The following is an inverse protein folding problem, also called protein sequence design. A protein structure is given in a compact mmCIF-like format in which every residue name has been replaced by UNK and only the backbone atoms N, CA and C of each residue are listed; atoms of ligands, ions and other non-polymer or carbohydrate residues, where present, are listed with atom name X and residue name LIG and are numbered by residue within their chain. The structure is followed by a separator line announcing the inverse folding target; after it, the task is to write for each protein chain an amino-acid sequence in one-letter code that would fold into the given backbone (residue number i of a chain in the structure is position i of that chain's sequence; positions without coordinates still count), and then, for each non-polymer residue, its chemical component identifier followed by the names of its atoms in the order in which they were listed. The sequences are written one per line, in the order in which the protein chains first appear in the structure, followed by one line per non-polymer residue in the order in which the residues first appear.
data_IF_194099293160
#
_entry.id   IF_194099293160
#
_cell.length_a   1.000
_cell.length_b   1.000
_cell.length_c   1.000
_cell.angle_alpha   90.00
_cell.angle_beta   90.00
_cell.angle_gamma   90.00
#
_symmetry.space_group_name_H-M   'P 1'
#
loop_
_entity.id
_entity.type
_entity.pdbx_description
1 polymer ?
#
# COMPACT_ATOMS: atom_id res chain seq x y z
N UNK A 1 55.42 16.37 -4.88
CA UNK A 1 54.41 17.01 -5.54
C UNK A 1 53.10 15.99 -5.27
N UNK A 2 52.82 15.03 -5.05
CA UNK A 2 52.07 13.72 -4.45
C UNK A 2 52.15 14.09 -3.55
N UNK A 3 52.74 14.08 -2.30
CA UNK A 3 52.78 14.10 -0.27
C UNK A 3 51.70 15.79 -0.40
N UNK A 4 52.13 16.05 -0.98
CA UNK A 4 50.76 17.58 -0.47
C UNK A 4 49.28 17.49 -1.66
N UNK A 5 49.21 16.58 -2.69
CA UNK A 5 48.07 16.45 -2.73
C UNK A 5 47.26 15.36 -2.43
N UNK A 6 48.00 14.52 -1.76
CA UNK A 6 47.29 13.19 -0.69
C UNK A 6 47.06 14.29 0.16
N UNK A 7 47.55 14.83 1.16
CA UNK A 7 47.16 16.17 2.39
C UNK A 7 46.01 16.99 2.00
N UNK A 8 46.22 17.33 0.87
CA UNK A 8 44.86 18.42 0.69
C UNK A 8 43.52 17.48 0.27
N UNK A 9 43.85 16.32 -0.40
CA UNK A 9 42.26 15.72 -0.58
C UNK A 9 41.81 14.97 0.83
N UNK A 10 42.82 14.51 2.10
CA UNK A 10 42.33 14.20 2.74
C UNK A 10 41.56 15.34 3.94
N UNK A 11 42.29 16.31 3.72
CA UNK A 11 41.87 17.52 4.53
C UNK A 11 40.25 17.51 3.96
N UNK A 12 40.25 17.97 2.79
CA UNK A 12 39.29 17.97 1.88
C UNK A 12 38.11 17.01 2.41
N UNK A 13 38.27 15.80 2.20
CA UNK A 13 37.52 14.36 3.08
C UNK A 13 37.14 14.77 4.30
N UNK A 14 38.01 14.95 5.23
CA UNK A 14 38.18 15.60 6.73
C UNK A 14 36.94 16.60 6.73
N UNK A 15 37.06 17.75 6.17
CA UNK A 15 36.00 18.95 6.41
C UNK A 15 34.67 18.63 5.62
N UNK A 16 34.44 17.41 4.79
CA UNK A 16 33.33 16.81 3.87
C UNK A 16 32.83 15.87 5.26
N UNK A 17 33.20 15.58 5.68
CA UNK A 17 32.37 14.61 7.12
C UNK A 17 32.03 15.41 8.14
N UNK A 18 33.02 16.52 8.47
CA UNK A 18 32.82 17.41 9.78
C UNK A 18 31.83 18.29 9.13
N UNK A 19 31.45 18.82 7.80
CA UNK A 19 30.29 19.19 7.44
C UNK A 19 29.10 18.89 7.07
N UNK A 20 28.78 17.41 7.37
CA UNK A 20 28.05 16.41 7.18
C UNK A 20 27.35 16.32 8.16
N UNK A 21 28.57 15.61 9.26
CA UNK A 21 27.64 15.61 11.27
C UNK A 21 27.35 16.74 11.42
N UNK A 22 27.95 18.58 10.79
CA UNK A 22 27.13 19.93 11.52
C UNK A 22 26.15 19.85 10.55
N UNK A 23 25.31 18.95 9.55
CA UNK A 23 24.00 19.36 8.94
C UNK A 23 23.03 19.22 9.94
N UNK A 24 22.09 20.47 10.43
CA UNK A 24 21.02 20.53 11.13
C UNK A 24 20.49 19.39 10.98
N UNK A 25 20.00 18.58 12.19
CA UNK A 25 19.15 17.69 12.47
C UNK A 25 17.55 18.22 11.48
N UNK A 26 17.48 17.60 10.56
CA UNK A 26 16.54 17.58 9.57
C UNK A 26 15.19 17.47 10.90
N UNK A 27 14.71 18.49 10.77
CA UNK A 27 13.71 18.64 12.00
C UNK A 27 12.19 17.49 11.19
N UNK A 28 11.86 16.67 11.61
CA UNK A 28 10.93 15.99 11.31
C UNK A 28 9.60 16.69 11.48
N UNK A 29 8.48 17.00 10.47
CA UNK A 29 8.00 17.38 10.48
C UNK A 29 6.46 16.88 10.41
N UNK A 30 5.68 16.89 11.35
CA UNK A 30 4.16 16.12 11.24
C UNK A 30 2.99 16.41 10.70
N UNK A 31 2.81 15.93 9.33
CA UNK A 31 1.94 16.41 8.60
C UNK A 31 0.57 16.01 9.64
N UNK A 32 -0.32 17.29 9.83
CA UNK A 32 -1.78 16.61 10.32
C UNK A 32 -2.75 17.61 9.90
N UNK A 33 -3.54 16.91 9.35
CA UNK A 33 -4.73 17.11 8.32
C UNK A 33 -6.03 16.86 9.25
N UNK A 34 -6.92 17.96 9.74
CA UNK A 34 -8.13 17.55 10.47
C UNK A 34 -9.65 17.98 9.76
N UNK A 35 -10.15 17.62 9.08
CA UNK A 35 -11.10 17.87 8.65
C UNK A 35 -11.35 18.81 6.75
N UNK A 36 -12.02 19.24 6.12
CA UNK A 36 -11.57 19.78 5.34
C UNK A 36 -11.63 18.59 4.17
N UNK A 37 -11.33 19.43 2.88
CA UNK A 37 -11.17 19.38 1.81
C UNK A 37 -9.64 18.94 0.96
N UNK A 38 -9.28 17.93 0.29
CA UNK A 38 -8.24 17.46 -0.54
C UNK A 38 -9.06 17.19 -1.97
N UNK A 39 -8.94 18.23 -2.72
CA UNK A 39 -9.25 18.14 -4.25
C UNK A 39 -8.18 18.88 -5.88
N UNK A 40 -7.37 18.58 -4.35
CA UNK A 40 -5.74 18.42 -5.38
C UNK A 40 -5.23 17.26 -5.45
N UNK A 41 -4.10 17.16 -6.23
CA UNK A 41 -3.22 15.82 -5.65
C UNK A 41 -2.15 15.96 -4.97
N UNK A 42 -2.29 15.53 -4.12
CA UNK A 42 -1.03 15.46 -2.95
C UNK A 42 -0.11 14.41 -2.81
N UNK A 43 1.52 14.57 -3.08
CA UNK A 43 2.36 13.96 -2.16
C UNK A 43 3.26 14.55 -1.26
N UNK A 44 3.05 13.27 -0.42
CA UNK A 44 3.74 13.90 0.86
C UNK A 44 5.19 12.43 1.21
N UNK A 45 6.07 13.43 1.17
CA UNK A 45 7.38 12.77 1.11
C UNK A 45 8.42 12.99 2.34
N UNK A 46 9.17 14.31 1.46
CA UNK A 46 10.46 15.02 1.79
C UNK A 46 10.56 15.84 3.34
N UNK A 47 11.33 15.14 4.61
CA UNK A 47 11.27 15.67 6.23
C UNK A 47 9.64 15.45 6.68
N UNK A 48 8.84 14.24 6.14
CA UNK A 48 7.96 13.76 6.65
C UNK A 48 7.99 12.30 7.67
N UNK A 49 8.12 12.33 8.87
CA UNK A 49 7.78 11.16 9.47
C UNK A 49 6.85 10.53 9.88
N UNK A 50 5.88 11.66 10.25
CA UNK A 50 4.46 11.10 10.46
C UNK A 50 3.40 11.84 9.51
N UNK A 51 2.36 11.00 9.08
CA UNK A 51 1.43 11.83 8.72
C UNK A 51 -0.04 11.58 9.24
N UNK A 52 -0.80 12.41 9.81
CA UNK A 52 -2.46 12.39 10.34
C UNK A 52 -3.59 12.92 9.46
N UNK A 53 -4.20 12.18 9.59
CA UNK A 53 -5.45 12.73 8.82
C UNK A 53 -6.83 12.30 9.50
N UNK A 54 -7.29 12.81 10.18
CA UNK A 54 -8.65 12.87 10.97
C UNK A 54 -9.77 13.42 10.23
N UNK A 55 -10.55 12.83 9.65
CA UNK A 55 -12.06 13.57 9.11
C UNK A 55 -11.97 14.05 7.82
N UNK A 56 -10.68 14.20 6.82
CA UNK A 56 -10.61 14.44 5.57
C UNK A 56 -11.36 13.93 4.54
N UNK A 57 -11.95 14.97 3.43
CA UNK A 57 -12.78 14.41 2.67
C UNK A 57 -12.12 14.31 1.55
N UNK A 58 -11.72 13.35 0.42
CA UNK A 58 -11.02 13.57 -0.57
C UNK A 58 -11.79 13.01 -2.16
N UNK A 59 -11.66 14.13 -2.84
CA UNK A 59 -12.26 13.77 -3.48
C UNK A 59 -11.59 14.72 -5.28
N UNK A 60 -12.53 14.92 -6.27
CA UNK A 60 -12.48 15.08 -7.88
C UNK A 60 -11.25 14.40 -8.82
N UNK A 61 -11.23 13.04 -8.53
CA UNK A 61 -10.45 11.71 -8.67
C UNK A 61 -9.22 11.76 -8.69
N UNK A 62 -8.45 12.85 -7.02
CA UNK A 62 -6.86 12.92 -7.00
C UNK A 62 -6.26 11.58 -6.52
N UNK A 63 -5.01 11.80 -6.40
CA UNK A 63 -4.04 11.16 -5.64
C UNK A 63 -3.70 11.54 -4.38
N UNK A 64 -3.84 11.47 -3.59
CA UNK A 64 -3.07 11.49 -2.08
C UNK A 64 -2.24 10.15 -1.97
N UNK A 65 -0.96 10.49 -2.11
CA UNK A 65 0.38 9.36 -2.31
C UNK A 65 1.21 9.66 -0.96
N UNK A 66 1.33 8.75 -0.52
CA UNK A 66 2.63 8.89 1.00
C UNK A 66 3.78 7.97 0.33
N UNK A 67 4.61 8.84 -0.27
CA UNK A 67 5.96 8.30 -0.92
C UNK A 67 6.88 8.28 0.24
N UNK A 68 6.84 6.64 1.20
CA UNK A 68 7.20 6.26 2.01
C UNK A 68 9.03 6.10 1.63
N UNK A 69 9.31 5.88 0.39
CA UNK A 69 10.84 6.35 0.14
C UNK A 69 11.46 7.29 0.32
N UNK A 70 10.81 8.65 -0.23
CA UNK A 70 11.04 10.21 0.07
C UNK A 70 10.79 9.87 1.29
N UNK A 71 10.16 10.17 2.30
CA UNK A 71 9.92 10.44 3.50
C UNK A 71 10.61 10.37 4.42
N UNK A 72 11.64 10.33 5.53
CA UNK A 72 12.64 10.87 6.23
C UNK A 72 13.08 9.39 7.09
N UNK A 73 14.29 9.37 6.91
CA UNK A 73 15.05 8.04 7.56
C UNK A 73 13.97 7.56 9.15
N UNK A 74 14.37 6.32 9.46
CA UNK A 74 13.97 5.79 11.11
C UNK A 74 12.05 5.52 10.63
N UNK A 75 11.41 5.84 12.05
CA UNK A 75 10.01 4.79 11.91
C UNK A 75 9.62 5.68 11.55
N UNK A 76 8.63 5.18 10.70
CA UNK A 76 7.77 6.26 9.88
C UNK A 76 6.01 5.98 10.17
N UNK A 77 5.21 6.65 10.54
CA UNK A 77 3.80 6.79 10.73
C UNK A 77 2.50 7.37 9.58
N UNK A 78 1.76 6.10 9.24
CA UNK A 78 0.51 7.15 8.49
C UNK A 78 -0.87 6.51 9.19
N UNK A 79 -1.73 7.73 9.82
CA UNK A 79 -2.81 7.72 9.82
C UNK A 79 -3.93 8.29 9.69
N UNK A 80 -4.90 7.73 9.07
CA UNK A 80 -5.88 7.90 8.31
C UNK A 80 -7.08 7.24 9.28
N UNK A 81 -8.06 8.17 9.84
CA UNK A 81 -8.85 8.08 10.67
C UNK A 81 -10.29 9.33 10.58
N UNK A 82 -11.76 8.47 10.44
CA UNK A 82 -12.72 8.95 9.83
C UNK A 82 -12.60 9.68 8.35
N UNK A 83 -12.12 9.56 7.71
CA UNK A 83 -11.68 10.03 6.53
C UNK A 83 -12.74 9.06 5.21
N UNK A 84 -13.04 10.25 4.31
CA UNK A 84 -14.01 9.94 3.36
C UNK A 84 -13.70 10.29 2.02
N UNK A 85 -13.47 9.28 1.15
CA UNK A 85 -12.76 9.55 0.15
C UNK A 85 -14.13 9.36 -1.33
N UNK A 86 -14.09 10.21 -2.30
CA UNK A 86 -15.35 9.95 -3.33
C UNK A 86 -14.75 10.29 -4.84
N UNK A 87 -15.47 10.35 -5.81
CA UNK A 87 -14.97 11.11 -6.72
C UNK A 87 -13.84 10.24 -7.74
N UNK A 88 -13.71 8.80 -7.54
CA UNK A 88 -12.49 8.21 -8.25
C UNK A 88 -11.14 8.62 -7.04
N UNK A 89 -11.53 8.59 -6.28
CA UNK A 89 -10.39 9.51 -5.23
C UNK A 89 -9.32 8.03 -5.29
N UNK A 90 -8.08 8.27 -4.42
CA UNK A 90 -7.04 7.22 -4.46
C UNK A 90 -6.33 7.44 -3.64
N UNK A 91 -5.49 6.44 -2.71
CA UNK A 91 -4.69 6.78 -1.54
C UNK A 91 -3.56 5.95 -1.57
N UNK A 92 -2.59 6.54 -1.70
CA UNK A 92 -1.57 5.23 -2.14
C UNK A 92 -0.38 5.28 -1.22
N UNK A 93 -0.44 4.12 -0.50
CA UNK A 93 1.09 4.12 0.06
C UNK A 93 2.28 3.44 -0.24
N UNK A 94 3.27 4.59 -1.26
CA UNK A 94 4.05 3.35 -2.02
C UNK A 94 5.50 3.89 -1.56
N UNK A 95 5.84 2.53 -1.51
CA UNK A 95 7.49 1.78 -1.54
C UNK A 95 8.20 2.36 -1.94
N UNK A 96 9.41 1.73 -2.39
CA UNK A 96 10.53 1.55 -3.11
C UNK A 96 10.56 0.84 -4.38
N UNK A 97 10.46 1.38 -5.41
CA UNK A 97 10.23 0.57 -6.76
C UNK A 97 12.02 -0.33 -6.35
N UNK A 98 13.03 -0.60 -5.73
CA UNK A 98 14.03 -1.34 -6.02
C UNK A 98 13.98 -1.92 -4.11
N UNK A 99 15.19 -2.16 -3.84
CA UNK A 99 15.29 -2.48 -2.34
C UNK A 99 15.11 -1.47 -1.07
N UNK A 100 14.57 -1.94 -0.14
CA UNK A 100 14.28 -0.91 0.79
C UNK A 100 15.46 -1.03 1.79
N UNK A 101 15.32 0.78 1.92
CA UNK A 101 16.22 1.29 3.19
C UNK A 101 15.84 0.34 4.52
N UNK A 102 17.24 -0.38 5.07
CA UNK A 102 17.13 -1.24 6.38
C UNK A 102 17.28 -0.45 7.30
N UNK A 103 17.10 0.71 7.38
CA UNK A 103 17.08 1.45 8.71
C UNK A 103 15.76 2.30 9.04
N UNK A 104 14.54 1.42 8.65
CA UNK A 104 13.39 2.01 8.30
C UNK A 104 12.76 1.34 8.82
N UNK A 105 11.49 1.68 9.53
CA UNK A 105 10.10 0.73 9.69
C UNK A 105 8.93 1.71 9.84
N UNK A 106 7.99 0.66 9.40
CA UNK A 106 6.38 1.85 8.58
C UNK A 106 5.12 1.27 9.66
N UNK A 107 4.57 2.20 10.39
CA UNK A 107 3.19 1.89 11.31
C UNK A 107 2.11 2.47 9.77
N UNK A 108 0.94 2.26 9.57
CA UNK A 108 -0.04 2.23 8.36
C UNK A 108 -1.21 1.77 8.92
N UNK A 109 -2.12 3.06 9.68
CA UNK A 109 -3.29 2.72 10.32
C UNK A 109 -4.67 3.11 9.94
N UNK A 110 -5.38 2.51 9.17
CA UNK A 110 -6.83 3.09 8.24
C UNK A 110 -7.87 2.85 9.41
N UNK A 111 -8.40 3.62 9.49
CA UNK A 111 -9.54 3.05 10.48
C UNK A 111 -10.74 4.14 10.44
N UNK A 112 -12.11 3.61 9.89
CA UNK A 112 -13.30 4.41 9.31
C UNK A 112 -12.86 4.90 8.01
N UNK A 113 -12.29 4.68 7.19
CA UNK A 113 -12.47 4.68 5.65
C UNK A 113 -13.70 4.71 5.09
N UNK A 114 -14.53 5.61 4.46
CA UNK A 114 -15.40 5.35 3.53
C UNK A 114 -15.57 5.96 2.22
N UNK A 115 -15.83 5.32 1.30
CA UNK A 115 -15.71 6.11 0.16
C UNK A 115 -16.92 5.19 -1.01
N UNK A 116 -17.55 5.80 -1.51
CA UNK A 116 -18.98 5.34 -2.83
C UNK A 116 -17.79 5.06 -4.11
N UNK A 117 -16.48 5.84 -4.39
CA UNK A 117 -15.83 5.76 -5.47
C UNK A 117 -14.33 6.33 -5.28
N UNK A 118 -14.03 5.02 -4.66
CA UNK A 118 -12.35 5.09 -4.21
C UNK A 118 -11.11 4.13 -4.37
N UNK A 119 -9.95 4.15 -3.89
CA UNK A 119 -9.36 2.97 -3.95
C UNK A 119 -8.08 3.43 -2.96
N UNK A 120 -8.03 2.31 -2.00
CA UNK A 120 -7.03 2.20 -1.48
C UNK A 120 -5.51 1.29 -2.14
N UNK A 121 -4.43 1.90 -2.35
CA UNK A 121 -3.02 1.46 -2.75
C UNK A 121 -2.26 1.17 -1.58
N UNK A 122 -1.72 -0.05 -2.30
CA UNK A 122 -0.08 -0.19 -1.52
C UNK A 122 0.87 -0.99 -2.78
N UNK A 123 1.65 0.04 -2.80
CA UNK A 123 2.26 -0.55 -3.85
C UNK A 123 3.87 -0.12 -4.03
N UNK A 124 5.42 -1.06 -4.42
CA UNK A 124 6.27 -1.03 -4.29
C UNK A 124 6.75 -1.58 -3.00
N UNK A 125 7.87 -1.52 -2.89
CA UNK A 125 8.67 -2.56 -1.73
C UNK A 125 8.18 -1.78 -0.48
N UNK A 126 7.81 -2.39 0.40
CA UNK A 126 7.88 -1.45 2.09
C UNK A 126 9.03 -1.98 3.05
N UNK A 127 9.13 -0.66 3.05
CA UNK A 127 10.29 -1.19 4.36
C UNK A 127 9.94 -2.74 5.55
N UNK A 128 11.15 -3.34 6.08
CA UNK A 128 11.07 -4.72 6.73
C UNK A 128 10.60 -4.12 7.69
N UNK A 129 9.95 -4.90 8.73
CA UNK A 129 8.88 -4.80 10.10
C UNK A 129 7.58 -3.60 9.83
N UNK A 130 7.28 -3.45 8.73
CA UNK A 130 6.14 -2.82 8.40
C UNK A 130 4.90 -3.19 9.25
N UNK A 131 3.76 -2.75 9.58
CA UNK A 131 2.49 -2.87 10.18
C UNK A 131 1.42 -2.02 9.72
N UNK A 132 0.72 -2.84 8.97
CA UNK A 132 -0.51 -2.23 8.28
C UNK A 132 -1.74 -2.25 8.61
N UNK A 133 -2.49 -1.63 9.05
CA UNK A 133 -3.87 -2.17 9.69
C UNK A 133 -4.93 -1.25 9.14
N UNK A 134 -5.52 -2.24 8.53
CA UNK A 134 -7.11 -1.67 7.58
C UNK A 134 -8.22 -2.07 8.29
N UNK A 135 -8.95 -1.18 8.84
CA UNK A 135 -10.31 -2.00 10.18
C UNK A 135 -11.65 -0.74 9.97
N UNK A 136 -12.78 -1.48 9.80
CA UNK A 136 -13.82 -0.87 10.29
C UNK A 136 -14.15 0.37 9.43
N UNK A 137 -13.87 -0.10 8.09
CA UNK A 137 -13.92 0.62 6.43
C UNK A 137 -15.09 0.63 5.84
N UNK A 138 -15.31 1.01 4.65
CA UNK A 138 -15.89 0.56 3.44
C UNK A 138 -15.82 1.62 2.71
N UNK A 139 -15.42 0.52 1.71
CA UNK A 139 -14.55 1.05 0.35
C UNK A 139 -15.66 0.56 -1.16
N UNK A 140 -15.42 1.47 -1.76
CA UNK A 140 -16.65 1.13 -3.16
C UNK A 140 -15.57 1.84 -4.62
N UNK A 141 -15.69 0.55 -5.83
CA UNK A 141 -15.55 1.58 -6.97
C UNK A 141 -16.62 1.14 -7.87
N UNK A 142 -17.19 1.99 -8.10
CA UNK A 142 -19.00 2.09 -8.70
C UNK A 142 -18.18 1.83 -10.11
N UNK A 143 -17.47 2.51 -10.46
CA UNK A 143 -16.92 3.20 -11.81
C UNK A 143 -15.25 2.75 -12.16
N UNK A 144 -14.78 2.88 -13.35
CA UNK A 144 -13.23 2.53 -13.32
C UNK A 144 -12.31 3.68 -12.67
N UNK A 145 -11.20 3.04 -12.54
CA UNK A 145 -10.21 3.85 -11.82
C UNK A 145 -8.94 4.27 -12.31
N UNK A 146 -8.81 5.11 -12.07
CA UNK A 146 -7.18 5.50 -12.94
C UNK A 146 -5.97 5.60 -12.53
N UNK A 147 -5.42 4.66 -12.08
CA UNK A 147 -3.78 4.40 -11.54
C UNK A 147 -2.80 4.96 -11.75
N UNK A 148 -2.75 5.95 -12.57
CA UNK A 148 -1.87 6.98 -13.00
C UNK A 148 -0.64 6.99 -12.28
N UNK A 149 -0.64 6.96 -11.02
CA UNK A 149 0.88 6.41 -10.29
C UNK A 149 0.94 5.59 -10.38
N UNK A 150 1.30 4.59 -10.97
CA UNK A 150 1.44 2.99 -11.06
C UNK A 150 2.09 2.66 -12.59
N UNK A 151 3.67 2.81 -12.67
CA UNK A 151 3.72 2.59 -14.26
C UNK A 151 3.53 0.73 -14.30
N UNK A 152 2.69 0.34 -15.40
CA UNK A 152 2.89 -0.64 -16.02
C UNK A 152 1.33 -1.79 -15.41
N UNK A 153 0.70 -0.78 -13.98
CA UNK A 153 -0.31 -1.15 -13.56
C UNK A 153 -1.69 -1.26 -15.03
N UNK A 154 -1.71 -2.05 -15.80
CA UNK A 154 -3.14 -1.76 -17.12
C UNK A 154 -3.98 -3.15 -16.47
N UNK A 155 -4.27 -4.29 -15.89
CA UNK A 155 -5.47 -4.78 -15.54
C UNK A 155 -6.01 -4.27 -14.77
N UNK A 156 -5.54 -3.97 -13.75
CA UNK A 156 -7.07 -3.07 -12.60
C UNK A 156 -7.73 -1.97 -13.47
N UNK A 157 -9.17 -2.95 -13.51
CA UNK A 157 -10.16 -1.68 -14.03
C UNK A 157 -10.73 -1.13 -13.04
N UNK A 158 -11.04 -1.71 -11.69
CA UNK A 158 -11.96 -0.83 -10.50
C UNK A 158 -11.50 -2.07 -9.27
N UNK A 159 -10.69 -1.60 -8.21
CA UNK A 159 -10.39 -1.65 -7.21
C UNK A 159 -10.63 -1.48 -5.68
N UNK A 160 -11.53 -1.28 -4.65
CA UNK A 160 -11.14 -0.84 -3.64
C UNK A 160 -9.60 -1.13 -2.77
N UNK A 161 -9.59 -2.20 -3.00
CA UNK A 161 -7.80 -2.35 -2.35
C UNK A 161 -7.43 -3.13 -3.50
N UNK A 162 -5.86 -2.43 -3.85
CA UNK A 162 -4.93 -3.05 -4.27
C UNK A 162 -3.42 -2.89 -4.01
N UNK A 163 -2.95 -3.86 -4.33
CA UNK A 163 -1.40 -4.52 -3.66
C UNK A 163 -0.83 -5.27 -5.30
N UNK A 164 0.36 -4.02 -5.47
CA UNK A 164 0.73 -4.33 -6.90
C UNK A 164 2.43 -3.43 -6.44
N UNK A 165 3.23 -4.63 -6.94
CA UNK A 165 4.66 -4.60 -7.47
C UNK A 165 5.22 -4.89 -5.78
N UNK A 166 4.56 -5.42 -5.08
CA UNK A 166 5.06 -5.31 -3.51
C UNK A 166 6.13 -6.50 -2.94
N UNK A 167 6.99 -6.48 -2.36
CA UNK A 167 7.60 -7.12 -1.64
C UNK A 167 7.75 -6.95 -0.42
N UNK A 168 7.10 -7.72 0.68
CA UNK A 168 7.36 -7.26 2.22
C UNK A 168 7.99 -8.61 2.71
N UNK A 169 9.08 -8.05 3.52
CA UNK A 169 9.63 -8.93 4.44
C UNK A 169 9.31 -8.28 5.78
N UNK A 170 9.38 -9.46 6.70
CA UNK A 170 8.62 -9.29 8.01
C UNK A 170 7.47 -8.17 8.62
N UNK A 171 6.52 -8.34 7.63
CA UNK A 171 5.54 -7.61 7.55
C UNK A 171 4.11 -7.86 7.80
N UNK A 172 3.42 -7.28 8.62
CA UNK A 172 1.90 -7.72 8.78
C UNK A 172 0.68 -7.03 8.31
N UNK A 173 0.15 -7.16 7.35
CA UNK A 173 -0.88 -6.35 6.77
C UNK A 173 -2.27 -6.69 6.64
N UNK A 174 -3.04 -6.57 7.52
CA UNK A 174 -4.37 -6.76 8.17
C UNK A 174 -5.07 -6.02 8.07
N UNK A 175 -6.31 -6.58 7.25
CA UNK A 175 -7.33 -5.77 6.89
C UNK A 175 -8.80 -6.67 8.07
N UNK A 176 -9.15 -6.12 8.54
CA UNK A 176 -10.28 -6.46 9.41
C UNK A 176 -11.77 -5.79 9.21
N UNK A 177 -12.75 -6.32 9.24
CA UNK A 177 -13.87 -5.65 9.58
C UNK A 177 -14.79 -4.53 8.84
N UNK A 178 -14.04 -4.78 7.16
CA UNK A 178 -14.16 -4.12 6.31
C UNK A 178 -14.97 -4.70 5.27
N UNK A 179 -15.62 -3.48 4.49
CA UNK A 179 -16.51 -3.93 2.81
C UNK A 179 -15.85 -3.24 1.92
N UNK A 180 -15.27 -4.18 1.17
CA UNK A 180 -14.40 -4.13 0.07
C UNK A 180 -15.64 -4.35 -1.20
N UNK A 181 -16.16 -3.37 -2.30
CA UNK A 181 -17.08 -3.35 -3.43
C UNK A 181 -16.53 -2.84 -4.98
N UNK A 182 -16.90 -3.58 -5.40
CA UNK A 182 -16.35 -2.91 -6.73
C UNK A 182 -18.06 -3.46 -7.79
N UNK A 183 -18.44 -2.50 -8.32
CA UNK A 183 -19.50 -3.15 -9.32
C UNK A 183 -19.35 -2.53 -10.92
N UNK A 184 -17.94 -2.22 -11.10
CA UNK A 184 -17.45 -2.08 -12.37
C UNK A 184 -17.09 -3.25 -13.22
N UNK A 185 -17.64 -3.35 -14.47
CA UNK A 185 -17.50 -5.09 -15.34
C UNK A 185 -15.96 -4.88 -15.38
N UNK A 186 -15.67 -6.07 -14.82
CA UNK A 186 -14.04 -6.70 -14.82
C UNK A 186 -13.03 -6.56 -13.66
N UNK A 187 -13.97 -5.37 -12.72
CA UNK A 187 -13.39 -4.96 -11.91
C UNK A 187 -13.68 -6.32 -10.61
N UNK A 188 -12.73 -5.84 -9.41
CA UNK A 188 -12.13 -6.84 -7.84
C UNK A 188 -12.05 -6.10 -6.88
N UNK A 189 -13.04 -6.77 -5.55
CA UNK A 189 -13.08 -5.85 -4.59
C UNK A 189 -11.29 -6.26 -3.61
N UNK A 190 -10.45 -7.43 -4.27
CA UNK A 190 -8.93 -6.85 -3.87
C UNK A 190 -8.28 -6.99 -5.46
N UNK A 191 -7.73 -6.48 -5.46
CA UNK A 191 -6.72 -6.80 -6.72
C UNK A 191 -5.52 -7.09 -6.17
N UNK A 192 -4.51 -8.09 -6.54
CA UNK A 192 -3.26 -8.34 -6.85
C UNK A 192 -2.20 -8.48 -8.16
N UNK A 193 -1.15 -7.70 -7.81
CA UNK A 193 -0.56 -7.94 -9.58
C UNK A 193 0.77 -6.82 -9.42
N UNK A 194 1.34 -7.24 -10.39
CA UNK A 194 3.04 -6.67 -10.28
C UNK A 194 3.85 -7.04 -9.88
N UNK A 195 3.59 -8.64 -9.24
CA UNK A 195 4.37 -9.82 -8.36
C UNK A 195 4.39 -8.96 -7.25
N UNK A 196 4.17 -9.97 -6.14
CA UNK A 196 4.03 -9.55 -4.85
C UNK A 196 4.41 -10.54 -3.96
N UNK A 197 5.43 -10.74 -3.24
CA UNK A 197 6.53 -11.71 -2.63
C UNK A 197 6.16 -11.52 -1.37
N UNK A 198 6.07 -12.29 -0.24
CA UNK A 198 5.86 -12.21 1.15
C UNK A 198 7.03 -12.99 1.61
N UNK A 199 8.10 -12.67 2.55
CA UNK A 199 9.26 -13.27 3.40
C UNK A 199 9.09 -13.15 4.38
N UNK A 200 8.62 -14.22 5.49
CA UNK A 200 8.45 -13.98 6.85
C UNK A 200 7.15 -13.37 7.52
N UNK A 201 6.22 -12.64 6.57
CA UNK A 201 5.02 -11.77 6.28
C UNK A 201 3.71 -12.42 6.45
N UNK A 202 2.88 -11.50 7.10
CA UNK A 202 1.46 -12.12 6.81
C UNK A 202 0.41 -10.89 6.15
N UNK A 203 -0.42 -11.68 5.79
CA UNK A 203 -1.44 -10.84 4.64
C UNK A 203 -2.77 -11.36 5.19
N UNK A 204 -3.12 -10.46 6.39
CA UNK A 204 -4.51 -11.46 6.88
C UNK A 204 -6.23 -10.40 6.19
N UNK A 205 -7.15 -10.94 5.74
CA UNK A 205 -7.95 -10.63 5.51
C UNK A 205 -9.31 -11.39 6.46
N UNK A 206 -9.58 -10.37 7.50
CA UNK A 206 -10.60 -11.41 8.59
C UNK A 206 -11.87 -10.45 9.06
N UNK A 207 -13.01 -10.85 8.81
CA UNK A 207 -14.19 -10.73 8.72
C UNK A 207 -14.62 -9.33 7.54
N UNK A 208 -14.15 -9.70 6.83
CA UNK A 208 -14.18 -9.02 5.32
C UNK A 208 -15.41 -9.03 4.58
N UNK A 209 -15.98 -8.12 3.80
CA UNK A 209 -17.28 -8.25 2.65
C UNK A 209 -16.10 -8.32 1.36
N UNK A 210 -16.14 -9.02 0.55
CA UNK A 210 -15.62 -8.70 -0.55
C UNK A 210 -17.08 -8.92 -2.00
N UNK A 211 -16.94 -7.62 -2.53
CA UNK A 211 -18.17 -7.98 -3.38
C UNK A 211 -17.47 -7.50 -4.80
N UNK A 212 -17.90 -8.15 -5.97
CA UNK A 212 -17.61 -8.12 -7.45
C UNK A 212 -18.89 -8.13 -7.56
N UNK A 213 -19.72 -7.39 -8.49
CA UNK A 213 -21.25 -7.36 -8.99
C UNK A 213 -20.89 -6.59 -10.34
N UNK A 214 -19.78 -6.55 -11.18
CA UNK A 214 -19.37 -6.04 -12.71
C UNK A 214 -19.65 -6.65 -13.61
N UNK A 215 -20.82 -7.91 -13.25
CA UNK A 215 -20.55 -8.89 -14.34
C UNK A 215 -19.78 -10.17 -14.09
N UNK A 216 -19.77 -10.91 -16.12
CA UNK A 216 -19.24 -11.94 -15.44
C UNK A 216 -17.69 -12.17 -15.30
N UNK A 217 -16.70 -10.83 -16.03
CA UNK A 217 -15.78 -11.12 -15.81
C UNK A 217 -15.36 -10.47 -14.25
N UNK A 218 -16.07 -10.06 -13.24
CA UNK A 218 -15.77 -9.67 -12.22
C UNK A 218 -15.20 -10.71 -11.44
N UNK A 219 -14.99 -10.16 -10.18
CA UNK A 219 -13.90 -10.99 -9.18
C UNK A 219 -14.13 -10.65 -8.22
N UNK A 220 -14.41 -11.37 -6.38
CA UNK A 220 -13.95 -10.76 -5.30
C UNK A 220 -12.45 -11.14 -5.05
N UNK A 221 -11.91 -11.61 -5.72
CA UNK A 221 -10.58 -11.63 -5.75
C UNK A 221 -9.46 -11.86 -6.91
N UNK A 222 -8.60 -11.09 -7.18
CA UNK A 222 -8.04 -11.15 -8.38
C UNK A 222 -6.37 -10.89 -8.11
N UNK A 223 -5.83 -12.22 -8.42
CA UNK A 223 -4.15 -11.95 -8.69
C UNK A 223 -3.69 -12.00 -10.12
N UNK A 224 -3.70 -11.06 -11.21
CA UNK A 224 -3.47 -11.10 -12.47
C UNK A 224 -2.28 -12.49 -12.80
N UNK A 225 -2.70 -13.30 -13.95
CA UNK A 225 -2.34 -14.61 -14.18
C UNK A 225 -0.82 -13.96 -14.57
N UNK A 226 -0.31 -13.20 -14.72
CA UNK A 226 0.84 -12.21 -15.55
C UNK A 226 2.08 -12.26 -14.43
N UNK A 227 1.80 -12.13 -12.90
CA UNK A 227 2.18 -12.26 -11.98
C UNK A 227 2.52 -12.76 -11.22
N UNK A 228 3.09 -13.04 -10.35
CA UNK A 228 3.55 -14.13 -9.46
C UNK A 228 2.90 -13.56 -7.95
N UNK A 229 2.87 -14.64 -7.53
CA UNK A 229 2.45 -14.55 -6.07
C UNK A 229 2.99 -15.46 -5.17
N UNK A 230 4.35 -14.86 -4.11
CA UNK A 230 5.01 -15.94 -3.31
C UNK A 230 4.90 -15.96 -2.43
N UNK A 231 5.02 -16.84 -1.21
CA UNK A 231 5.08 -16.71 0.15
C UNK A 231 6.11 -17.37 0.32
N UNK A 232 7.10 -17.07 1.58
CA UNK A 232 8.38 -17.42 1.64
C UNK A 232 8.52 -17.76 3.54
N UNK A 233 9.29 -18.40 4.29
CA UNK A 233 9.96 -18.43 5.47
C UNK A 233 8.73 -17.97 6.73
N UNK A 234 7.83 -18.95 6.62
CA UNK A 234 6.85 -18.70 7.71
C UNK A 234 5.92 -17.72 7.34
N UNK A 235 5.60 -17.52 5.82
CA UNK A 235 4.91 -16.44 5.63
C UNK A 235 3.32 -16.95 5.73
N UNK A 236 2.30 -16.03 6.04
CA UNK A 236 0.76 -16.34 5.72
C UNK A 236 0.11 -15.58 4.64
N UNK A 237 -0.84 -16.19 3.96
CA UNK A 237 -1.91 -15.56 3.35
C UNK A 237 -3.21 -15.89 3.96
N UNK A 238 -3.78 -15.49 4.72
CA UNK A 238 -4.98 -16.15 5.27
C UNK A 238 -6.44 -14.83 4.59
N UNK A 239 -7.53 -15.59 4.61
CA UNK A 239 -8.81 -15.26 4.27
C UNK A 239 -9.63 -16.42 5.17
N UNK A 240 -9.86 -15.37 6.47
CA UNK A 240 -10.71 -15.70 7.85
C UNK A 240 -12.40 -14.82 7.86
N UNK A 241 -13.15 -15.60 7.70
CA UNK A 241 -14.26 -15.08 8.10
C UNK A 241 -14.78 -13.95 6.92
N UNK A 242 -14.59 -14.34 5.82
CA UNK A 242 -14.78 -13.67 4.66
C UNK A 242 -15.91 -14.13 4.03
N UNK A 243 -16.48 -12.75 3.19
CA UNK A 243 -18.17 -13.08 2.81
C UNK A 243 -18.20 -12.72 1.70
N UNK A 244 -18.07 -13.91 0.10
CA UNK A 244 -17.19 -13.48 -0.95
C UNK A 244 -18.59 -13.52 -1.88
N UNK A 245 -19.23 -11.72 -2.75
CA UNK A 245 -20.08 -12.25 -3.64
C UNK A 245 -19.56 -11.73 -4.86
N UNK A 246 -19.80 -12.67 -5.49
CA UNK A 246 -19.14 -12.07 -7.06
C UNK A 246 -20.46 -12.68 -8.34
N UNK A 247 -20.51 -11.91 -9.21
CA UNK A 247 -21.33 -12.06 -10.16
C UNK A 247 -20.35 -13.05 -11.56
N UNK A 248 -18.93 -12.70 -11.33
CA UNK A 248 -17.70 -13.36 -11.95
C UNK A 248 -17.10 -14.72 -11.40
N UNK A 249 -16.14 -14.47 -11.36
CA UNK A 249 -15.20 -15.38 -10.23
C UNK A 249 -15.41 -15.37 -8.91
N UNK A 250 -14.83 -15.82 -8.14
CA UNK A 250 -14.63 -15.64 -6.75
C UNK A 250 -13.46 -15.43 -5.98
N UNK A 251 -12.58 -16.25 -5.90
CA UNK A 251 -11.13 -16.20 -5.63
C UNK A 251 -10.12 -16.62 -6.66
N UNK A 252 -9.73 -15.42 -7.32
CA UNK A 252 -8.47 -16.00 -8.91
C UNK A 252 -7.26 -15.63 -8.51
N UNK A 253 -6.23 -17.16 -8.16
CA UNK A 253 -5.00 -16.93 -7.83
C UNK A 253 -3.97 -16.47 -8.87
N UNK A 254 -4.62 -16.68 -10.29
CA UNK A 254 -3.30 -16.63 -11.35
C UNK A 254 -2.59 -17.98 -11.53
N UNK A 255 -1.67 -17.86 -12.68
CA UNK A 255 -0.66 -19.03 -12.80
C UNK A 255 0.45 -19.39 -12.31
N UNK A 256 0.87 -18.18 -11.21
CA UNK A 256 2.36 -18.31 -10.89
C UNK A 256 2.43 -17.87 -9.48
N UNK A 257 1.47 -19.54 -8.82
CA UNK A 257 1.38 -19.12 -7.22
C UNK A 257 2.68 -20.12 -6.56
N UNK A 258 3.63 -19.63 -5.91
CA UNK A 258 5.05 -20.70 -4.79
C UNK A 258 4.05 -20.37 -3.72
N UNK A 259 4.52 -21.64 -2.63
CA UNK A 259 4.48 -21.39 -1.68
C UNK A 259 5.44 -22.57 -0.89
N UNK A 260 6.48 -21.68 0.18
CA UNK A 260 7.89 -22.78 0.63
C UNK A 260 7.46 -22.31 1.97
N UNK A 261 7.30 -23.30 2.49
CA UNK A 261 7.46 -23.23 3.99
C UNK A 261 6.82 -22.01 4.70
N UNK A 262 5.51 -21.77 4.03
CA UNK A 262 4.28 -21.39 4.17
C UNK A 262 3.20 -21.84 4.39
N UNK A 263 1.90 -20.78 4.40
CA UNK A 263 0.65 -20.58 4.69
C UNK A 263 -0.38 -19.96 3.66
N UNK A 264 -1.52 -20.80 3.22
CA UNK A 264 -2.15 -20.13 2.39
C UNK A 264 -3.10 -20.87 2.79
N UNK A 265 -4.33 -20.20 3.71
CA UNK A 265 -5.06 -20.84 4.37
C UNK A 265 -6.35 -19.98 4.25
N UNK A 266 -7.59 -20.39 3.24
CA UNK A 266 -8.89 -20.23 2.84
C UNK A 266 -9.96 -20.48 3.63
N UNK A 267 -10.67 -19.41 4.50
CA UNK A 267 -12.13 -20.03 5.09
C UNK A 267 -13.24 -18.78 4.23
N UNK A 268 -13.25 -18.32 3.40
CA UNK A 268 -14.80 -17.50 3.05
C UNK A 268 -16.20 -18.63 2.72
N UNK A 269 -16.93 -17.99 3.15
CA UNK A 269 -18.16 -18.15 2.36
C UNK A 269 -18.84 -17.53 1.48
N UNK A 270 -19.01 -18.18 0.11
CA UNK A 270 -19.10 -17.91 -1.33
C UNK A 270 -20.70 -17.91 -1.43
N UNK A 271 -21.55 -16.56 -1.72
CA UNK A 271 -22.60 -17.03 -2.71
C UNK A 271 -22.50 -15.89 -3.61
#
# INVERSE_FOLDING_TARGET
MAIAAVRAALLVALVLVAAAAWMPAVHAVVLRLRGGTVDRAITVGRAVDTVLMDGVYVTNGVAVVFDVAAMLPGALRIELRNCVCDGGAQIYVRGYSGEPASDRSLEVSVTVLSGSYCSLVFAHNLPAHTNVTVRDSTIVTPGPMRYSQLSGLTDAVASPLVLHATSLSQTQLRVSNTVLRSLQAGGSAVYVGGGVDLLSSAVVLDGVLLEASGGQTASAMRVTSSSFLSLRSHSVFSVTNVSAVSSGGGIVLGERLAVFDSVLRWRASVR
#
